data_IF_010761587208
#
_entry.id   IF_010761587208
#
_cell.length_a   1.000
_cell.length_b   1.000
_cell.length_c   1.000
_cell.angle_alpha   90.00
_cell.angle_beta   90.00
_cell.angle_gamma   90.00
#
_symmetry.space_group_name_H-M   'P 1'
#
loop_
_entity.id
_entity.type
_entity.pdbx_description
1 polymer ?
#
# COMPACT_ATOMS: atom_id res chain seq x y z
N UNK A 1 -0.42 -4.24 12.78
CA UNK A 1 -0.49 -3.21 12.65
C UNK A 1 -1.05 -2.71 14.10
N UNK A 2 -0.36 -1.77 14.68
CA UNK A 2 -1.27 -0.91 15.74
C UNK A 2 -1.15 0.58 15.27
N UNK A 3 -2.05 0.67 16.43
CA UNK A 3 -1.86 2.73 16.37
C UNK A 3 -0.96 3.21 16.71
N UNK A 4 0.27 2.83 17.04
CA UNK A 4 1.23 3.69 17.13
C UNK A 4 2.07 3.42 16.26
N UNK A 5 1.89 2.37 14.62
CA UNK A 5 2.69 2.48 13.79
C UNK A 5 2.14 3.80 12.82
N UNK A 6 0.64 4.27 12.84
CA UNK A 6 0.63 5.68 12.60
C UNK A 6 1.30 6.41 13.81
N UNK A 7 1.52 7.60 13.92
CA UNK A 7 2.64 8.73 14.57
C UNK A 7 3.97 7.94 14.36
N UNK A 8 4.42 6.58 14.06
CA UNK A 8 6.14 6.49 13.67
C UNK A 8 6.47 6.37 12.44
N UNK A 9 5.36 6.14 11.09
CA UNK A 9 5.78 6.13 10.17
C UNK A 9 5.18 7.40 9.24
N UNK A 10 6.01 8.04 8.56
CA UNK A 10 5.40 9.04 7.67
C UNK A 10 4.24 8.27 6.36
N UNK A 11 4.58 7.07 6.20
CA UNK A 11 3.98 6.79 5.17
C UNK A 11 3.32 5.12 5.50
N UNK A 12 2.13 5.25 5.29
CA UNK A 12 1.81 3.32 5.63
C UNK A 12 0.45 3.18 4.30
N UNK A 13 1.66 2.19 4.26
CA UNK A 13 1.10 1.27 2.32
C UNK A 13 0.24 0.35 2.07
N UNK A 14 -0.52 0.39 1.96
CA UNK A 14 -1.25 -1.20 1.54
C UNK A 14 -1.28 -1.62 0.60
N UNK A 15 -1.37 -3.05 0.22
CA UNK A 15 -1.21 -3.66 -1.13
C UNK A 15 -2.23 -3.75 -1.70
N UNK A 16 -3.29 -3.96 -0.91
CA UNK A 16 -4.92 -3.93 -1.52
C UNK A 16 -5.60 -3.12 -0.51
N UNK A 17 -7.23 -3.26 -0.92
CA UNK A 17 -8.00 -2.56 -0.28
C UNK A 17 -8.34 -3.15 0.80
N UNK A 18 -8.70 -4.46 0.79
CA UNK A 18 -8.66 -5.13 2.03
C UNK A 18 -7.95 -4.99 3.40
N UNK A 19 -6.28 -4.75 3.11
CA UNK A 19 -5.27 -4.35 3.86
C UNK A 19 -5.68 -2.59 4.10
N UNK A 20 -5.79 -1.39 3.15
CA UNK A 20 -6.57 -0.70 3.54
C UNK A 20 -7.78 -0.54 4.57
N UNK A 21 -8.34 -1.26 4.27
CA UNK A 21 -9.58 -1.08 5.32
C UNK A 21 -9.23 -1.55 6.41
N UNK A 22 -8.18 -2.61 6.48
CA UNK A 22 -8.05 -2.83 7.89
C UNK A 22 -6.85 -2.34 8.53
N UNK A 23 -5.77 -1.46 7.81
CA UNK A 23 -5.08 -0.21 8.47
C UNK A 23 -6.15 1.19 9.28
N UNK A 24 -7.11 1.57 8.32
CA UNK A 24 -7.89 2.11 8.73
C UNK A 24 -8.82 2.03 9.97
N UNK A 25 -9.41 0.67 10.40
CA UNK A 25 -9.74 0.31 11.86
C UNK A 25 -8.80 0.24 12.47
N UNK A 26 -7.21 -0.11 12.75
CA UNK A 26 -6.44 0.23 13.58
C UNK A 26 -6.22 1.30 13.82
N UNK A 27 -6.02 2.43 13.10
CA UNK A 27 -5.58 3.91 12.94
C UNK A 27 -6.70 4.62 13.35
N UNK A 28 -7.85 4.41 13.07
CA UNK A 28 -8.97 5.04 13.56
C UNK A 28 -9.98 6.29 12.63
N UNK A 29 -8.34 6.60 12.12
CA UNK A 29 -8.48 8.46 11.21
C UNK A 29 -7.19 8.36 10.22
N UNK A 30 -6.95 8.85 9.49
CA UNK A 30 -5.77 9.48 8.45
C UNK A 30 -5.81 10.96 8.25
N UNK A 31 -5.70 11.82 9.29
CA UNK A 31 -6.15 13.22 9.51
C UNK A 31 -4.35 13.84 8.53
N UNK A 32 -3.47 13.03 8.86
CA UNK A 32 -2.10 13.17 7.88
C UNK A 32 -1.82 12.90 6.61
N UNK A 33 -2.91 12.22 6.24
CA UNK A 33 -3.23 11.55 4.48
C UNK A 33 -1.96 10.69 4.20
N UNK A 34 -1.47 9.76 5.08
CA UNK A 34 -0.36 9.07 4.63
C UNK A 34 -0.62 7.37 4.27
N UNK A 35 -1.97 7.30 4.19
CA UNK A 35 -2.58 6.05 4.13
C UNK A 35 -3.32 5.79 2.75
N UNK A 36 -2.44 4.97 2.02
CA UNK A 36 -2.35 4.95 0.67
C UNK A 36 -2.38 3.38 0.09
N UNK A 37 -2.56 3.32 -1.12
CA UNK A 37 -2.99 1.86 -2.10
C UNK A 37 -1.19 2.13 -2.63
N UNK A 38 -0.12 0.98 -2.27
CA UNK A 38 1.09 0.90 -3.58
C UNK A 38 0.55 1.22 -5.13
N UNK A 39 -0.22 1.07 -5.46
CA UNK A 39 -0.11 1.23 -6.59
C UNK A 39 -0.78 2.67 -7.14
N UNK A 40 -1.51 2.94 -6.20
CA UNK A 40 -2.17 4.36 -5.97
C UNK A 40 -0.99 5.80 -6.48
N UNK A 41 0.36 4.97 -6.51
CA UNK A 41 1.32 6.42 -7.06
C UNK A 41 1.84 5.71 -8.35
N UNK A 42 1.29 4.88 -8.96
CA UNK A 42 1.31 4.60 -10.74
C UNK A 42 0.33 4.96 -11.46
N UNK A 43 0.10 4.44 -12.77
CA UNK A 43 -0.47 4.97 -13.85
C UNK A 43 -1.55 4.27 -13.86
N UNK A 44 -1.12 3.28 -12.76
CA UNK A 44 -2.61 2.13 -12.78
C UNK A 44 -2.94 1.91 -11.67
N UNK A 45 -3.85 2.45 -10.86
CA UNK A 45 -4.49 2.89 -9.40
C UNK A 45 -5.24 1.56 -9.85
N UNK A 46 -4.92 0.36 -7.96
CA UNK A 46 -5.62 -1.10 -8.00
C UNK A 46 -4.85 -1.40 -7.18
N UNK A 47 -5.38 -3.05 -6.93
CA UNK A 47 -4.84 -3.61 -5.81
C UNK A 47 -3.33 -4.58 -6.27
N UNK A 48 -2.48 -4.52 -5.48
CA UNK A 48 -1.16 -5.92 -6.02
C UNK A 48 -1.90 -7.22 -6.46
N UNK A 49 -2.09 -7.63 -7.18
CA UNK A 49 -1.90 -9.03 -7.38
C UNK A 49 -1.45 -10.29 -5.83
N UNK A 50 -2.51 -10.62 -5.51
CA UNK A 50 -2.49 -11.42 -4.45
C UNK A 50 -1.87 -13.43 -4.75
N UNK A 51 -0.53 -13.38 -4.27
CA UNK A 51 0.58 -14.73 -4.37
C UNK A 51 -0.19 -15.82 -3.99
N UNK A 52 -0.96 -15.52 -2.74
CA UNK A 52 -1.55 -16.67 -1.88
C UNK A 52 -2.75 -17.13 -2.57
N UNK A 53 -3.60 -16.38 -3.21
CA UNK A 53 -4.77 -17.02 -4.24
C UNK A 53 -4.67 -17.16 -5.03
N UNK A 54 -3.91 -16.63 -6.51
CA UNK A 54 -3.60 -17.29 -7.84
C UNK A 54 -2.29 -18.38 -8.09
N UNK A 55 -1.11 -17.96 -7.00
CA UNK A 55 -0.11 -19.05 -7.13
C UNK A 55 0.82 -17.91 -8.34
N UNK A 56 0.61 -16.89 -8.47
CA UNK A 56 1.30 -15.99 -9.77
C UNK A 56 2.31 -14.90 -8.74
N UNK A 57 3.14 -15.32 -8.24
CA UNK A 57 4.47 -14.35 -7.65
C UNK A 57 5.00 -13.07 -8.71
N UNK A 58 4.87 -13.94 -10.32
CA UNK A 58 5.66 -12.41 -10.46
C UNK A 58 4.59 -11.58 -11.28
N UNK A 59 2.85 -12.23 -10.84
CA UNK A 59 2.17 -10.76 -11.54
C UNK A 59 2.30 -9.92 -10.02
N UNK A 60 2.87 -10.48 -8.87
CA UNK A 60 2.75 -9.86 -7.48
C UNK A 60 4.07 -8.92 -7.76
N UNK A 61 5.14 -9.38 -8.10
CA UNK A 61 6.43 -8.99 -8.06
C UNK A 61 6.64 -7.52 -9.23
N UNK A 62 5.67 -7.52 -10.40
CA UNK A 62 5.56 -6.59 -11.26
C UNK A 62 5.16 -5.34 -10.75
N UNK A 63 4.10 -6.08 -10.07
CA UNK A 63 3.07 -4.80 -9.28
C UNK A 63 3.32 -3.90 -8.91
N UNK A 64 4.25 -4.77 -6.83
CA UNK A 64 5.16 -4.48 -6.29
C UNK A 64 6.33 -3.72 -6.77
N UNK A 65 6.94 -3.94 -7.65
CA UNK A 65 7.96 -3.38 -8.29
C UNK A 65 7.67 -2.05 -9.03
N UNK A 66 6.57 -1.54 -9.69
CA UNK A 66 6.29 -0.40 -10.52
C UNK A 66 5.95 0.21 -9.15
N UNK A 67 5.08 0.09 -8.14
CA UNK A 67 4.29 1.17 -7.05
C UNK A 67 5.63 1.66 -6.11
N UNK A 68 6.88 0.43 -5.88
CA UNK A 68 8.15 1.06 -5.05
C UNK A 68 8.90 2.13 -6.11
N UNK A 69 8.87 2.16 -7.13
CA UNK A 69 9.77 2.58 -7.75
C UNK A 69 8.99 4.11 -8.18
N UNK A 70 7.78 4.25 -8.55
CA UNK A 70 6.85 5.51 -8.65
C UNK A 70 6.45 6.00 -7.41
N UNK A 71 6.92 5.08 -6.05
CA UNK A 71 6.48 6.02 -4.98
C UNK A 71 7.78 6.72 -4.50
N UNK A 72 9.20 6.05 -4.63
CA UNK A 72 10.37 6.58 -4.82
C UNK A 72 10.88 7.54 -5.76
N UNK A 73 9.95 7.76 -6.92
CA UNK A 73 10.22 8.99 -7.54
C UNK A 73 9.39 10.03 -7.23
N UNK A 74 8.28 10.12 -6.46
CA UNK A 74 7.10 10.83 -5.92
C UNK A 74 8.14 11.61 -4.69
N UNK A 75 8.91 10.31 -3.63
CA UNK A 75 9.54 11.09 -2.80
C UNK A 75 11.04 11.80 -2.79
N UNK A 76 11.50 11.80 -4.01
CA UNK A 76 12.51 12.46 -4.39
C UNK A 76 12.54 14.00 -4.05
#
# INVERSE_FOLDING_TARGET
>A
MTRRDYETYDYLIAMDRNNLRNIVRFVGSDPEHKVSLLMDHTSRPGDVADPWYTGDFEATWQDVLEGCTALLEELR
#
